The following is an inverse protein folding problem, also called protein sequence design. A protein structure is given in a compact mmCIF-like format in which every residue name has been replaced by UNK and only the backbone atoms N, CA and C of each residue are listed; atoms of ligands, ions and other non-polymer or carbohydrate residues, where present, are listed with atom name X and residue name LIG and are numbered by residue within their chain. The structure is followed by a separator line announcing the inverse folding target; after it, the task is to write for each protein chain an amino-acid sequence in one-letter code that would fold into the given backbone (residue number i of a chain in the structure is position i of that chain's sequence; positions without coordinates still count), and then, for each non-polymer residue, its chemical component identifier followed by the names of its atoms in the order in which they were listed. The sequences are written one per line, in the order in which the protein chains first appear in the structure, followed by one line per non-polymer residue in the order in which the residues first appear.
data_IF_790483949707
#
_entry.id   IF_790483949707
#
_cell.length_a   1.000
_cell.length_b   1.000
_cell.length_c   1.000
_cell.angle_alpha   90.00
_cell.angle_beta   90.00
_cell.angle_gamma   90.00
#
_symmetry.space_group_name_H-M   'P 1'
#
loop_
_entity.id
_entity.type
_entity.pdbx_description
1 polymer ?
#
# COMPACT_ATOMS: atom_id res chain seq x y z
N UNK A 1 -8.06 9.84 -34.01
CA UNK A 1 -8.02 8.65 -33.27
C UNK A 1 -7.21 7.18 -33.70
N UNK A 2 -6.07 7.14 -32.81
CA UNK A 2 -4.98 6.14 -33.15
C UNK A 2 -6.18 4.67 -32.89
N UNK A 3 -6.82 3.74 -33.84
CA UNK A 3 -7.43 3.16 -33.76
C UNK A 3 -6.47 1.36 -33.39
N UNK A 4 -5.54 1.65 -33.29
CA UNK A 4 -4.77 0.84 -33.59
C UNK A 4 -3.90 0.39 -31.95
N UNK A 5 -3.08 1.29 -31.40
CA UNK A 5 -3.23 1.32 -30.27
C UNK A 5 -4.60 0.34 -29.25
N UNK A 6 -6.14 0.57 -28.93
CA UNK A 6 -7.03 0.12 -28.75
C UNK A 6 -7.01 -1.24 -29.19
N UNK A 7 -6.94 -1.40 -30.65
CA UNK A 7 -6.99 -2.98 -30.73
C UNK A 7 -6.15 -3.61 -30.30
N UNK A 8 -4.68 -3.56 -29.66
CA UNK A 8 -3.74 -3.89 -29.09
C UNK A 8 -4.19 -3.91 -27.76
N UNK A 9 -4.15 -3.02 -27.01
CA UNK A 9 -5.12 -3.03 -25.90
C UNK A 9 -5.87 -3.80 -25.01
N UNK A 10 -6.89 -3.83 -26.36
CA UNK A 10 -8.19 -4.55 -26.20
C UNK A 10 -7.50 -6.31 -26.36
N UNK A 11 -6.84 -6.82 -27.02
CA UNK A 11 -6.43 -7.53 -27.37
C UNK A 11 -5.15 -8.12 -25.73
N UNK A 12 -4.93 -7.78 -25.53
CA UNK A 12 -4.04 -7.79 -23.95
C UNK A 12 -5.10 -8.02 -23.41
N UNK A 13 -5.97 -7.04 -23.12
CA UNK A 13 -7.26 -7.84 -22.20
C UNK A 13 -7.67 -8.75 -22.16
N UNK A 14 -7.92 -9.00 -23.51
CA UNK A 14 -8.51 -10.53 -23.47
C UNK A 14 -7.29 -11.62 -23.39
N UNK A 15 -6.21 -11.81 -23.36
CA UNK A 15 -5.25 -12.68 -23.55
C UNK A 15 -4.59 -12.77 -21.70
N UNK A 16 -5.06 -11.63 -21.46
CA UNK A 16 -5.03 -11.49 -19.74
C UNK A 16 -6.21 -12.78 -19.40
N UNK A 17 -7.45 -12.67 -19.47
CA UNK A 17 -8.19 -13.37 -19.00
C UNK A 17 -8.15 -14.66 -19.38
N UNK A 18 -7.65 -14.95 -20.40
CA UNK A 18 -7.20 -16.76 -20.86
C UNK A 18 -5.85 -17.32 -20.21
N UNK A 19 -5.71 -15.85 -19.59
CA UNK A 19 -4.19 -16.47 -18.88
C UNK A 19 -2.73 -16.38 -19.43
N UNK A 20 -3.06 -16.09 -20.82
CA UNK A 20 -1.22 -16.24 -21.67
C UNK A 20 -0.54 -14.31 -21.36
N UNK A 21 -0.47 -14.45 -20.25
CA UNK A 21 0.33 -13.38 -19.83
C UNK A 21 1.42 -13.35 -20.83
N UNK A 22 2.37 -14.00 -21.02
CA UNK A 22 3.57 -13.42 -21.89
C UNK A 22 2.96 -12.70 -23.27
N UNK A 23 1.99 -13.32 -23.80
CA UNK A 23 1.68 -12.65 -25.08
C UNK A 23 0.34 -11.45 -25.04
N UNK A 24 -0.13 -11.44 -23.55
CA UNK A 24 -0.57 -9.78 -23.39
C UNK A 24 0.05 -8.82 -23.19
N UNK A 25 1.45 -9.39 -22.01
CA UNK A 25 2.56 -8.21 -21.96
C UNK A 25 3.03 -7.83 -23.79
N UNK A 26 2.89 -8.20 -24.74
CA UNK A 26 3.57 -8.14 -26.13
C UNK A 26 2.07 -7.27 -26.68
N UNK A 27 1.40 -7.50 -26.49
CA UNK A 27 0.26 -6.41 -26.68
C UNK A 27 0.00 -5.05 -26.44
N UNK A 28 0.25 -4.86 -24.88
CA UNK A 28 1.03 -3.74 -25.09
C UNK A 28 1.97 -2.93 -24.81
N UNK A 29 2.73 -3.86 -25.26
CA UNK A 29 3.90 -2.90 -25.44
C UNK A 29 3.37 -2.78 -26.77
N UNK A 30 3.21 -3.40 -27.84
CA UNK A 30 2.58 -2.59 -28.90
C UNK A 30 1.24 -1.82 -29.14
N UNK A 31 0.56 -1.89 -28.23
CA UNK A 31 0.01 -0.62 -27.78
C UNK A 31 0.69 0.87 -27.27
N UNK A 32 2.11 0.95 -27.01
CA UNK A 32 2.33 1.95 -26.89
C UNK A 32 3.58 2.15 -28.10
N UNK A 33 4.19 1.08 -28.29
CA UNK A 33 4.65 1.68 -29.77
C UNK A 33 3.41 2.86 -30.95
N UNK A 34 2.22 2.54 -30.46
CA UNK A 34 1.22 2.41 -31.33
C UNK A 34 1.12 3.95 -30.83
N UNK A 35 1.08 4.27 -29.47
CA UNK A 35 0.97 5.76 -29.00
C UNK A 35 1.55 5.62 -27.74
N UNK A 36 2.92 6.54 -27.86
CA UNK A 36 3.80 6.31 -26.48
C UNK A 36 2.96 6.78 -25.26
N UNK A 37 2.22 7.72 -25.92
CA UNK A 37 1.24 8.64 -24.37
C UNK A 37 0.02 8.16 -24.16
N UNK A 38 -0.23 6.39 -24.32
CA UNK A 38 -0.69 5.52 -24.06
C UNK A 38 -0.80 5.30 -22.65
N UNK A 39 -1.83 6.32 -21.60
CA UNK A 39 -1.56 5.40 -20.33
C UNK A 39 -2.19 4.26 -19.85
N UNK A 40 -3.33 3.86 -20.49
CA UNK A 40 -3.68 2.81 -19.71
C UNK A 40 -2.60 1.51 -20.06
N UNK A 41 -1.92 1.70 -21.57
CA UNK A 41 -1.24 0.22 -21.54
C UNK A 41 0.13 0.56 -20.90
N UNK A 42 0.51 2.12 -20.40
CA UNK A 42 1.80 1.95 -19.49
C UNK A 42 1.12 1.20 -17.99
N UNK A 43 -0.17 1.85 -17.24
CA UNK A 43 -0.31 1.94 -16.10
C UNK A 43 -0.55 -0.33 -16.10
N UNK A 44 -1.26 -1.01 -17.32
CA UNK A 44 -1.24 -2.11 -17.17
C UNK A 44 -0.07 -2.87 -17.38
N UNK A 45 1.29 -2.81 -18.46
CA UNK A 45 2.46 -2.96 -18.08
C UNK A 45 3.13 -2.72 -16.60
N UNK A 46 2.74 -1.64 -15.91
CA UNK A 46 3.19 -1.19 -14.33
C UNK A 46 2.85 -2.57 -13.59
N UNK A 47 1.58 -2.61 -13.79
CA UNK A 47 0.59 -3.89 -12.63
C UNK A 47 1.67 -5.51 -12.97
N UNK A 48 1.37 -5.60 -14.82
CA UNK A 48 1.97 -6.90 -14.70
C UNK A 48 3.35 -7.66 -14.45
N UNK A 49 4.14 -6.04 -14.57
CA UNK A 49 5.47 -6.06 -14.43
C UNK A 49 5.62 -6.11 -12.64
N UNK A 50 4.54 -5.61 -12.11
CA UNK A 50 4.53 -5.63 -10.62
C UNK A 50 4.03 -7.42 -9.95
N UNK A 51 3.03 -7.59 -11.03
CA UNK A 51 2.91 -8.90 -10.42
C UNK A 51 3.94 -10.08 -10.41
N UNK A 52 4.80 -10.08 -11.51
CA UNK A 52 5.96 -10.77 -12.09
C UNK A 52 7.22 -10.64 -10.92
N UNK A 53 7.38 -9.38 -10.10
CA UNK A 53 8.25 -8.62 -9.01
C UNK A 53 9.38 -8.28 -10.36
N UNK A 54 8.70 -7.62 -11.00
CA UNK A 54 9.86 -6.89 -11.79
C UNK A 54 9.63 -5.87 -11.66
N UNK A 55 10.60 -5.05 -10.36
CA UNK A 55 9.98 -3.90 -9.62
C UNK A 55 10.72 -2.56 -10.45
N UNK A 56 11.96 -2.96 -11.13
CA UNK A 56 12.22 -1.84 -11.72
C UNK A 56 11.97 -1.59 -13.45
N UNK A 57 11.00 -2.35 -13.57
CA UNK A 57 10.17 -2.10 -14.78
C UNK A 57 8.85 -1.82 -14.67
N UNK A 58 8.61 -2.05 -13.46
CA UNK A 58 6.73 -1.83 -13.16
C UNK A 58 6.77 0.10 -12.64
N UNK A 59 8.26 0.25 -12.25
CA UNK A 59 8.68 1.60 -11.45
C UNK A 59 8.82 2.53 -12.89
N UNK A 60 9.36 2.39 -13.70
CA UNK A 60 9.12 3.04 -14.69
C UNK A 60 7.97 3.33 -15.55
N UNK A 61 7.27 2.02 -15.38
CA UNK A 61 5.80 2.22 -16.61
C UNK A 61 4.89 3.20 -15.51
N UNK A 62 4.90 2.95 -14.65
CA UNK A 62 4.02 4.19 -13.24
C UNK A 62 4.58 5.90 -13.39
N UNK A 63 6.18 5.16 -13.51
CA UNK A 63 5.97 6.62 -14.02
C UNK A 63 5.96 7.15 -14.90
N UNK A 64 5.67 6.89 -16.38
CA UNK A 64 5.58 7.26 -17.30
C UNK A 64 3.87 7.48 -17.01
N UNK A 65 3.34 6.76 -16.69
CA UNK A 65 1.77 6.56 -16.31
C UNK A 65 1.17 8.25 -15.77
N UNK A 66 1.82 8.15 -14.88
CA UNK A 66 2.12 9.72 -14.18
C UNK A 66 2.66 10.75 -14.88
N UNK A 67 3.44 10.93 -15.48
CA UNK A 67 4.02 12.42 -16.77
C UNK A 67 3.08 12.24 -17.10
N UNK A 68 2.14 11.11 -17.78
CA UNK A 68 0.80 11.41 -19.04
C UNK A 68 -0.34 12.34 -17.85
N UNK A 69 -0.07 11.66 -16.69
CA UNK A 69 -1.73 12.08 -15.66
C UNK A 69 -0.78 12.16 -14.09
N UNK A 70 -0.48 13.16 -13.50
CA UNK A 70 0.36 13.73 -12.63
C UNK A 70 -0.87 13.45 -11.23
N UNK A 71 -1.29 13.83 -11.61
CA UNK A 71 -2.98 14.02 -10.71
C UNK A 71 -3.89 12.48 -10.28
N UNK A 72 -3.10 11.61 -10.44
CA UNK A 72 -3.37 9.97 -10.50
C UNK A 72 -3.13 9.50 -8.98
N UNK A 73 -3.91 10.01 -8.35
CA UNK A 73 -3.77 9.64 -6.45
C UNK A 73 -3.28 7.78 -6.55
N UNK A 74 -4.13 7.29 -7.18
CA UNK A 74 -4.18 5.57 -7.67
C UNK A 74 -2.77 4.98 -7.91
N UNK A 75 -2.59 5.46 -9.24
CA UNK A 75 -0.85 5.81 -9.64
C UNK A 75 0.33 6.33 -8.83
N UNK A 76 -0.03 6.81 -7.90
CA UNK A 76 1.04 7.45 -7.05
C UNK A 76 0.97 6.27 -6.11
N UNK A 77 -0.21 5.62 -5.59
CA UNK A 77 -0.20 4.63 -4.50
C UNK A 77 0.52 3.62 -5.07
N UNK A 78 0.44 3.24 -6.12
CA UNK A 78 0.57 1.85 -6.78
C UNK A 78 2.31 2.09 -7.06
N UNK A 79 2.68 3.02 -7.39
CA UNK A 79 4.21 3.37 -7.34
C UNK A 79 4.95 3.43 -5.84
N UNK A 80 4.05 3.86 -4.87
CA UNK A 80 4.79 3.64 -3.30
C UNK A 80 4.22 2.18 -2.93
N UNK A 81 3.86 1.63 -3.53
CA UNK A 81 3.59 0.38 -3.05
C UNK A 81 4.67 -0.70 -3.76
N UNK A 82 5.10 -0.55 -5.31
CA UNK A 82 6.41 -1.28 -5.63
C UNK A 82 7.56 -0.82 -4.99
N UNK A 83 7.75 0.46 -4.86
CA UNK A 83 9.02 1.36 -4.24
C UNK A 83 8.97 0.30 -2.58
N UNK A 84 7.87 0.29 -2.32
CA UNK A 84 8.44 -0.46 -1.13
C UNK A 84 8.61 -1.85 -0.93
N UNK A 85 8.27 -2.44 -2.16
CA UNK A 85 8.93 -3.60 -2.35
C UNK A 85 9.93 -4.22 -2.88
N UNK A 86 10.12 -3.24 -3.61
CA UNK A 86 11.71 -3.03 -4.39
C UNK A 86 12.59 -2.41 -3.07
N UNK A 87 12.34 -2.18 -2.03
CA UNK A 87 13.19 -1.69 -0.57
C UNK A 87 13.62 -0.40 -0.80
N UNK A 88 12.67 0.70 -1.12
CA UNK A 88 13.02 1.90 -1.27
C UNK A 88 11.95 2.68 -0.38
N UNK A 89 12.33 2.46 0.12
CA UNK A 89 11.38 3.19 1.73
C UNK A 89 11.39 4.92 1.17
N UNK A 90 12.17 5.30 1.12
CA UNK A 90 12.00 6.68 1.17
C UNK A 90 11.23 7.44 -0.31
N UNK A 91 11.69 6.32 -1.46
CA UNK A 91 10.81 6.85 -2.31
C UNK A 91 9.31 6.29 -2.23
N UNK A 92 9.06 5.19 -1.40
CA UNK A 92 7.34 4.77 -1.10
C UNK A 92 6.79 6.00 -0.37
N UNK A 93 7.62 6.48 0.55
CA UNK A 93 7.16 7.71 1.27
C UNK A 93 6.51 8.62 0.48
N UNK A 94 7.71 9.35 -0.19
CA UNK A 94 6.89 10.42 -1.66
C UNK A 94 5.95 10.00 -2.38
N UNK A 95 5.75 8.85 -2.65
CA UNK A 95 4.85 8.22 -3.32
C UNK A 95 3.57 8.52 -2.85
N UNK A 96 3.34 7.59 -1.65
CA UNK A 96 2.20 7.33 -0.79
C UNK A 96 1.52 9.00 -0.65
N UNK A 97 2.97 9.84 -0.03
CA UNK A 97 2.52 11.01 0.32
C UNK A 97 2.16 12.24 -0.59
N UNK A 98 2.15 11.57 -1.86
CA UNK A 98 1.76 12.47 -3.23
C UNK A 98 0.24 11.77 -3.47
N UNK A 99 0.30 10.57 -2.99
CA UNK A 99 -0.95 9.78 -3.16
C UNK A 99 -2.45 10.19 -2.82
N UNK A 100 -2.20 10.52 -0.81
CA UNK A 100 -2.42 10.70 -0.14
C UNK A 100 -2.78 12.60 0.02
N UNK A 101 -2.03 13.14 -0.76
CA UNK A 101 -2.32 14.66 -0.69
C UNK A 101 -3.14 15.45 -1.84
N UNK A 102 -3.27 14.35 -2.71
CA UNK A 102 -4.73 14.27 -3.92
C UNK A 102 -5.88 13.67 -3.57
N UNK A 103 -5.89 12.16 -2.46
CA UNK A 103 -7.34 11.93 -2.38
C UNK A 103 -6.88 11.41 -0.52
N UNK A 104 -7.16 12.23 0.52
CA UNK A 104 -6.78 11.56 1.85
C UNK A 104 -7.37 10.87 3.08
N UNK A 105 -8.85 10.46 1.81
CA UNK A 105 -9.17 9.14 2.22
C UNK A 105 -8.83 8.09 1.96
N UNK A 106 -8.16 7.97 1.14
CA UNK A 106 -7.06 6.59 0.62
C UNK A 106 -6.12 5.78 1.72
N UNK A 107 -6.68 5.42 3.05
CA UNK A 107 -6.65 4.67 3.95
C UNK A 107 -4.88 3.59 3.63
N UNK A 108 -5.17 2.79 2.70
CA UNK A 108 -3.98 2.27 2.31
C UNK A 108 -2.93 3.05 2.08
N UNK A 109 -3.28 4.07 1.31
CA UNK A 109 -2.01 4.97 1.32
C UNK A 109 -1.48 4.69 2.81
N UNK A 110 -1.92 5.75 3.55
CA UNK A 110 -1.66 6.19 4.78
C UNK A 110 -0.85 5.09 5.62
N UNK A 111 -1.49 3.47 5.72
CA UNK A 111 -0.79 2.80 5.81
C UNK A 111 0.50 2.02 5.30
N UNK A 112 0.29 2.10 3.92
CA UNK A 112 1.78 1.98 3.24
C UNK A 112 2.99 2.78 3.57
N UNK A 113 2.55 4.24 3.80
CA UNK A 113 3.52 5.42 4.31
C UNK A 113 3.95 4.88 5.84
N UNK A 114 2.65 4.52 6.39
CA UNK A 114 3.28 3.95 7.85
C UNK A 114 4.36 2.96 7.90
N UNK A 115 4.29 1.83 6.70
CA UNK A 115 5.12 0.75 7.18
C UNK A 115 6.23 1.48 6.54
N UNK A 116 6.57 2.28 5.82
CA UNK A 116 7.64 3.01 5.16
C UNK A 116 8.71 3.23 5.88
N UNK A 117 7.75 4.35 6.65
CA UNK A 117 8.59 4.89 7.84
C UNK A 117 8.91 3.45 8.76
N UNK A 118 8.32 2.93 9.37
CA UNK A 118 8.71 2.10 10.01
C UNK A 118 9.72 1.12 9.99
N UNK A 119 9.94 1.25 8.68
CA UNK A 119 11.08 0.25 7.85
C UNK A 119 12.55 1.60 8.01
N UNK A 120 12.36 2.55 8.27
CA UNK A 120 13.25 3.57 8.42
C UNK A 120 13.59 3.66 9.98
N UNK A 121 12.56 3.24 10.78
CA UNK A 121 12.65 3.33 11.96
C UNK A 121 12.26 4.96 12.68
N UNK A 122 11.24 5.42 11.83
CA UNK A 122 10.64 6.99 11.85
C UNK A 122 9.39 6.52 12.44
N UNK A 123 9.77 6.17 14.13
CA UNK A 123 8.61 5.81 14.85
C UNK A 123 7.47 6.59 14.68
N UNK A 124 7.49 8.09 15.05
CA UNK A 124 6.76 8.87 15.10
C UNK A 124 6.24 9.42 14.12
N UNK A 125 6.65 9.34 12.95
CA UNK A 125 5.93 9.08 11.83
C UNK A 125 4.95 7.98 11.05
N UNK A 126 5.72 7.04 11.65
CA UNK A 126 4.70 5.68 11.26
C UNK A 126 3.42 5.71 12.33
N UNK A 127 4.08 6.14 13.64
CA UNK A 127 2.49 6.20 14.24
C UNK A 127 1.41 7.47 13.71
N UNK A 128 1.55 8.66 13.44
CA UNK A 128 1.03 9.59 12.67
C UNK A 128 0.08 8.98 11.62
N UNK A 129 1.00 8.25 10.46
CA UNK A 129 0.64 7.45 9.28
C UNK A 129 -0.13 6.47 9.83
N UNK A 130 -0.36 5.57 10.58
CA UNK A 130 -1.10 4.71 11.21
C UNK A 130 -2.35 4.80 11.36
N UNK A 131 -2.36 5.97 12.52
CA UNK A 131 -2.92 6.72 13.20
C UNK A 131 -4.35 7.09 12.22
N UNK A 132 -3.97 8.08 10.59
CA UNK A 132 -4.94 8.14 10.22
C UNK A 132 -5.22 6.85 8.92
N UNK A 133 -4.66 6.12 9.00
CA UNK A 133 -5.60 5.01 8.14
C UNK A 133 -6.27 4.48 9.30
N UNK A 134 -5.70 4.19 10.77
CA UNK A 134 -6.75 3.34 11.55
C UNK A 134 -8.18 4.49 12.16
N UNK A 135 -8.06 5.56 11.97
CA UNK A 135 -9.34 6.34 11.87
C UNK A 135 -10.40 6.52 10.59
N UNK A 136 -9.69 6.06 8.99
CA UNK A 136 -9.98 5.99 8.27
C UNK A 136 -11.00 4.86 8.08
N UNK A 137 -10.24 3.48 8.82
CA UNK A 137 -10.78 2.23 9.01
C UNK A 137 -11.06 1.81 10.10
N UNK A 138 -12.36 2.61 11.05
CA UNK A 138 -12.20 2.07 12.38
C UNK A 138 -12.34 0.75 12.99
N UNK A 139 -12.89 -0.33 12.19
CA UNK A 139 -12.37 -1.58 12.10
C UNK A 139 -11.39 -2.87 11.53
N UNK A 140 -10.61 -1.96 11.39
CA UNK A 140 -8.72 -2.16 10.58
C UNK A 140 -8.45 -2.81 11.88
N UNK A 141 -8.15 -4.06 12.29
CA UNK A 141 -7.00 -4.54 13.06
C UNK A 141 -5.68 -4.49 12.52
N UNK A 142 -5.58 -4.88 11.67
CA UNK A 142 -4.42 -5.03 11.33
C UNK A 142 -3.50 -3.41 11.34
N UNK A 143 -4.72 -1.89 10.84
CA UNK A 143 -4.25 -0.82 10.93
C UNK A 143 -3.86 -0.14 12.45
N UNK A 144 -4.85 -0.55 13.29
CA UNK A 144 -4.72 -0.47 14.96
C UNK A 144 -3.54 -1.49 15.93
N UNK A 145 -3.07 -2.46 14.95
CA UNK A 145 -1.73 -3.50 15.62
C UNK A 145 -0.58 -2.73 15.13
N UNK A 146 -0.92 -2.29 13.89
CA UNK A 146 0.81 -1.64 13.81
C UNK A 146 0.97 -0.49 14.22
N UNK A 147 -0.53 0.75 14.59
CA UNK A 147 -0.63 1.68 15.00
C UNK A 147 -0.39 1.79 17.09
N UNK A 148 -0.01 0.34 17.33
CA UNK A 148 0.23 0.36 18.34
C UNK A 148 1.75 -0.14 19.15
N UNK A 149 2.32 -1.22 17.97
CA UNK A 149 3.35 -1.06 17.55
C UNK A 149 4.37 0.29 17.37
N UNK A 150 4.13 1.02 16.39
CA UNK A 150 4.47 2.52 16.44
C UNK A 150 4.88 2.83 18.06
N UNK A 151 3.75 3.05 18.35
CA UNK A 151 3.23 3.60 19.70
C UNK A 151 5.30 3.17 20.65
N UNK A 152 4.90 1.74 20.81
CA UNK A 152 5.57 0.68 22.12
C UNK A 152 6.29 1.14 21.39
N UNK A 153 7.77 1.76 20.06
CA UNK A 153 8.91 1.76 20.05
C UNK A 153 9.09 3.51 19.82
N UNK A 154 8.20 3.96 19.60
CA UNK A 154 8.21 5.72 19.92
C UNK A 154 8.28 5.67 21.42
N UNK A 155 7.95 4.79 22.45
CA UNK A 155 8.00 4.76 23.94
C UNK A 155 6.53 5.95 24.25
N UNK A 156 5.30 5.85 23.31
CA UNK A 156 4.13 6.37 24.00
C UNK A 156 3.05 5.10 24.67
N UNK A 157 3.73 5.15 25.80
CA UNK A 157 2.33 4.09 26.52
C UNK A 157 1.44 4.48 26.69
N UNK A 158 0.85 5.62 26.98
CA UNK A 158 0.00 5.96 27.24
C UNK A 158 -1.09 5.61 25.80
N UNK A 159 -0.68 6.25 25.04
CA UNK A 159 -1.20 5.72 23.22
C UNK A 159 -1.31 4.58 22.71
N UNK A 160 -0.09 3.69 23.30
CA UNK A 160 -0.61 2.10 23.41
C UNK A 160 -1.58 1.47 24.16
N UNK A 161 -1.40 1.59 25.54
CA UNK A 161 -2.74 1.65 26.50
C UNK A 161 -4.59 1.68 25.70
N UNK A 162 -4.20 3.06 24.90
CA UNK A 162 -5.61 3.19 24.32
C UNK A 162 -5.82 2.36 22.93
N UNK A 163 -4.60 2.26 22.43
CA UNK A 163 -4.59 1.46 21.26
C UNK A 163 -4.77 -0.37 21.70
N UNK A 164 -4.64 -0.39 22.42
CA UNK A 164 -4.95 -2.08 23.33
C UNK A 164 -6.71 -1.93 23.50
N UNK A 165 -6.90 -0.81 24.39
CA UNK A 165 -8.38 -1.30 24.63
C UNK A 165 -9.30 -1.01 23.59
N UNK A 166 -8.97 -0.35 22.83
CA UNK A 166 -9.78 -0.06 21.26
C UNK A 166 -10.00 -1.51 20.11
N UNK A 167 -8.91 -1.88 20.37
CA UNK A 167 -8.51 -3.14 19.30
C UNK A 167 -9.29 -4.00 20.41
N UNK A 168 -9.02 -4.45 21.84
CA UNK A 168 -10.01 -5.38 22.60
C UNK A 168 -11.73 -5.12 22.54
N UNK A 169 -12.01 -3.77 21.94
CA UNK A 169 -13.16 -4.09 21.69
C UNK A 169 -14.08 -5.10 20.45
N UNK A 170 -13.02 -5.01 19.52
CA UNK A 170 -13.32 -5.74 18.44
C UNK A 170 -12.61 -7.06 17.45
N UNK A 171 -10.96 -6.93 18.34
CA UNK A 171 -10.47 -8.24 18.10
C UNK A 171 -9.87 -8.39 19.05
N UNK A 172 -10.09 -9.04 19.72
CA UNK A 172 -9.63 -9.04 21.09
C UNK A 172 -8.28 -10.07 20.81
N UNK A 173 -8.05 -10.85 19.94
CA UNK A 173 -7.25 -11.79 20.02
C UNK A 173 -5.47 -11.25 18.92
N UNK A 174 -6.08 -9.98 18.37
CA UNK A 174 -5.06 -9.05 17.79
C UNK A 174 -4.65 -7.68 19.24
N UNK A 175 -5.62 -7.73 19.64
CA UNK A 175 -5.51 -7.08 21.25
C UNK A 175 -4.20 -8.11 22.05
N UNK A 176 -5.21 -9.72 21.97
CA UNK A 176 -3.77 -10.26 22.75
C UNK A 176 -2.37 -10.46 22.58
N UNK A 177 -2.02 -10.65 20.99
CA UNK A 177 -0.80 -10.27 20.46
C UNK A 177 -0.34 -8.84 20.60
N UNK A 178 -0.92 -7.84 20.32
CA UNK A 178 -0.31 -6.67 20.88
C UNK A 178 0.60 -6.44 22.03
N UNK A 179 -0.43 -6.95 23.51
CA UNK A 179 0.01 -7.18 24.35
C UNK A 179 1.11 -7.86 24.92
N UNK A 180 1.31 -9.11 24.06
CA UNK A 180 2.28 -10.28 24.34
C UNK A 180 3.63 -9.95 23.54
N UNK A 181 3.63 -8.99 22.48
CA UNK A 181 4.64 -8.28 21.38
C UNK A 181 5.08 -7.33 22.44
N UNK A 182 4.51 -6.54 23.22
CA UNK A 182 4.87 -4.88 23.89
C UNK A 182 5.42 -5.00 25.27
N UNK A 183 4.94 -6.27 25.23
CA UNK A 183 5.55 -6.69 27.33
C UNK A 183 4.33 -5.72 27.91
N UNK A 184 2.91 -5.44 27.72
CA UNK A 184 2.41 -4.72 28.47
C UNK A 184 1.52 -5.53 29.58
N UNK A 185 1.95 -6.37 30.39
CA UNK A 185 1.67 -7.05 31.14
C UNK A 185 0.60 -6.55 32.13
N UNK A 186 0.78 -5.39 32.61
CA UNK A 186 -0.87 -4.27 33.35
C UNK A 186 -1.62 -4.55 32.52
N UNK A 187 -1.82 -4.89 31.52
CA UNK A 187 -3.45 -4.94 30.35
C UNK A 187 -3.97 -6.55 30.40
N UNK A 188 -2.83 -7.21 30.85
CA UNK A 188 -3.01 -8.91 30.27
C UNK A 188 -4.20 -9.73 31.38
N UNK A 189 -4.94 -8.73 32.28
CA UNK A 189 -6.30 -8.88 32.23
C UNK A 189 -7.46 -9.37 31.73
N UNK A 190 -7.01 -7.79 30.46
CA UNK A 190 -8.20 -8.11 29.27
C UNK A 190 -8.45 -9.11 28.41
N UNK A 191 -7.62 -9.76 28.13
CA UNK A 191 -7.54 -11.21 28.01
C UNK A 191 -7.24 -12.16 27.88
N UNK A 192 -7.47 -11.95 29.38
CA UNK A 192 -7.67 -14.00 30.19
C UNK A 192 -8.20 -15.26 29.74
N UNK A 193 -9.37 -14.50 29.37
CA UNK A 193 -10.57 -15.58 29.42
C UNK A 193 -10.15 -16.48 27.91
N UNK A 194 -9.80 -15.64 26.85
CA UNK A 194 -9.08 -15.46 25.26
C UNK A 194 -8.29 -16.99 25.06
N UNK A 195 -9.11 -18.50 25.69
CA UNK A 195 -8.60 -19.87 25.02
C UNK A 195 -7.36 -19.53 23.87
N UNK A 196 -6.48 -20.79 24.06
CA UNK A 196 -5.71 -20.68 22.57
C UNK A 196 -6.31 -21.50 21.44
#
# INVERSE_FOLDING_TARGET
MNFEKWRHYIRARLLEMLGMRERALAEYHLALRCDPDFRWAANALAWRYASAERYAEAIRYFKEALRLKAGDAIAHFNLGFVYAKNRQPKEAISSFGAAVALRPGLDMAWYGMGLAHATLSEHREAMAAFDRAARLQPMSAPAWYQLGMACHHAHEGDRLHQVIHHLNRFDPRMAKRLILETGSTDLAYLVRDLVV
#
